data_IF_692791542791
#
_entry.id   IF_692791542791
#
_cell.length_a   1.000
_cell.length_b   1.000
_cell.length_c   1.000
_cell.angle_alpha   90.00
_cell.angle_beta   90.00
_cell.angle_gamma   90.00
#
_symmetry.space_group_name_H-M   'P 1'
#
loop_
_entity.id
_entity.type
_entity.pdbx_description
1 polymer ?
#
# COMPACT_ATOMS: atom_id res chain seq x y z
N UNK A 1 35.38 -15.41 -31.84
CA UNK A 1 35.68 -15.88 -30.62
C UNK A 1 34.35 -14.60 -29.91
N UNK A 2 32.96 -15.51 -29.99
CA UNK A 2 31.67 -14.23 -30.71
C UNK A 2 31.05 -14.26 -29.29
N UNK A 3 30.83 -12.54 -29.21
CA UNK A 3 30.27 -11.46 -28.31
C UNK A 3 28.92 -11.50 -27.97
N UNK A 4 28.41 -12.22 -29.51
CA UNK A 4 26.89 -12.63 -29.92
C UNK A 4 26.10 -12.22 -28.36
N UNK A 5 26.26 -13.93 -27.94
CA UNK A 5 25.17 -13.53 -26.98
C UNK A 5 24.64 -13.08 -25.69
N UNK A 6 25.89 -12.76 -25.05
CA UNK A 6 26.29 -12.14 -23.71
C UNK A 6 25.57 -10.63 -24.23
N UNK A 7 25.90 -10.12 -25.94
CA UNK A 7 25.26 -8.46 -26.27
C UNK A 7 23.64 -8.50 -26.30
N UNK A 8 23.25 -9.53 -26.99
CA UNK A 8 21.39 -9.98 -27.27
C UNK A 8 21.12 -10.02 -25.62
N UNK A 9 21.96 -10.50 -24.59
CA UNK A 9 21.13 -10.36 -23.06
C UNK A 9 21.43 -9.07 -22.84
N UNK A 10 22.36 -8.44 -22.65
CA UNK A 10 22.33 -7.34 -22.02
C UNK A 10 21.41 -5.91 -23.29
N UNK A 11 21.11 -6.37 -24.26
CA UNK A 11 20.05 -5.23 -25.19
C UNK A 11 18.86 -5.52 -24.26
N UNK A 12 18.81 -7.01 -24.03
CA UNK A 12 17.41 -7.25 -23.43
C UNK A 12 16.71 -6.76 -21.64
N UNK A 13 18.12 -5.74 -20.89
CA UNK A 13 17.61 -5.39 -19.84
C UNK A 13 16.63 -4.51 -19.57
N UNK A 14 17.35 -3.18 -20.48
CA UNK A 14 16.06 -2.43 -20.71
C UNK A 14 14.49 -2.37 -20.87
N UNK A 15 13.76 -3.57 -21.79
CA UNK A 15 12.79 -3.67 -21.48
C UNK A 15 12.26 -4.50 -20.20
N UNK A 16 13.58 -5.40 -19.71
CA UNK A 16 13.32 -6.02 -18.28
C UNK A 16 13.43 -5.11 -16.88
N UNK A 17 13.99 -4.22 -17.17
CA UNK A 17 14.11 -2.57 -16.36
C UNK A 17 12.38 -1.99 -16.42
N UNK A 18 11.71 -1.78 -17.20
CA UNK A 18 10.71 -1.19 -17.52
C UNK A 18 9.49 -2.50 -17.05
N UNK A 19 9.98 -3.84 -17.15
CA UNK A 19 8.80 -4.31 -17.06
C UNK A 19 8.94 -4.42 -15.11
N UNK A 20 10.10 -4.45 -14.25
CA UNK A 20 10.27 -4.55 -12.91
C UNK A 20 9.76 -3.43 -12.25
N UNK A 21 9.96 -2.28 -12.94
CA UNK A 21 9.60 -0.77 -12.68
C UNK A 21 7.79 -0.80 -12.55
N UNK A 22 6.96 -1.26 -13.60
CA UNK A 22 5.73 -1.63 -13.70
C UNK A 22 5.23 -2.37 -12.56
N UNK A 23 6.10 -3.53 -12.44
CA UNK A 23 5.28 -4.41 -11.34
C UNK A 23 5.39 -3.64 -10.04
N UNK A 24 6.63 -3.43 -10.69
CA UNK A 24 6.73 -2.79 -8.72
C UNK A 24 5.94 -1.35 -8.19
N UNK A 25 5.62 -0.45 -9.61
CA UNK A 25 4.17 0.19 -9.49
C UNK A 25 2.99 -0.11 -9.38
N UNK A 26 2.67 -1.39 -9.57
CA UNK A 26 1.58 -2.27 -9.30
C UNK A 26 1.35 -2.40 -8.14
N UNK A 27 2.47 -3.02 -7.58
CA UNK A 27 2.38 -3.65 -5.76
C UNK A 27 2.10 -2.63 -5.17
N UNK A 28 2.95 -1.10 -5.07
CA UNK A 28 2.96 -0.42 -4.51
C UNK A 28 1.22 0.67 -3.93
N UNK A 29 0.86 0.28 -5.76
CA UNK A 29 -0.42 1.03 -6.03
C UNK A 29 -1.32 0.11 -4.66
N UNK A 30 -1.00 -1.04 -4.68
CA UNK A 30 -2.02 -2.39 -4.15
C UNK A 30 -1.71 -2.80 -3.04
N UNK A 31 -0.44 -1.78 -2.32
CA UNK A 31 0.28 -1.92 -1.50
C UNK A 31 -0.58 -1.70 -0.34
N UNK A 32 -1.70 -2.27 0.47
CA UNK A 32 -2.55 -2.34 2.00
C UNK A 32 -1.71 -1.43 3.15
N UNK A 33 -1.23 -0.88 2.98
CA UNK A 33 -0.22 0.06 3.96
C UNK A 33 -1.34 1.19 4.84
N UNK A 34 -2.09 1.75 4.20
CA UNK A 34 -2.92 2.88 4.90
C UNK A 34 -4.19 3.27 5.64
N UNK A 35 -4.74 1.55 5.54
CA UNK A 35 -6.33 1.20 6.03
C UNK A 35 -6.11 1.46 7.35
N UNK A 36 -4.98 0.62 8.37
CA UNK A 36 -4.97 0.16 9.16
C UNK A 36 -5.43 1.09 10.41
N UNK A 37 -4.64 2.53 10.14
CA UNK A 37 -4.81 3.79 10.98
C UNK A 37 -6.42 4.33 11.01
N UNK A 38 -6.83 4.09 9.84
CA UNK A 38 -8.05 4.79 9.97
C UNK A 38 -9.58 4.17 10.51
N UNK A 39 -8.91 2.98 10.59
CA UNK A 39 -9.90 1.75 12.00
C UNK A 39 -9.78 1.84 13.07
N UNK A 40 -8.56 2.33 13.72
CA UNK A 40 -8.71 2.90 14.43
C UNK A 40 -9.29 4.04 15.53
N UNK A 41 -9.47 5.32 14.28
CA UNK A 41 -10.01 6.58 14.22
C UNK A 41 -11.23 6.44 13.97
N UNK A 42 -11.64 5.69 13.66
CA UNK A 42 -13.57 5.60 13.34
C UNK A 42 -13.77 5.21 14.51
N UNK A 43 -13.20 4.58 15.41
CA UNK A 43 -13.93 4.40 17.02
C UNK A 43 -13.49 4.80 17.58
N UNK A 44 -13.31 6.45 18.08
CA UNK A 44 -12.94 7.27 18.63
C UNK A 44 -14.77 7.47 18.76
N UNK A 45 -15.20 8.23 18.14
CA UNK A 45 -16.83 8.91 18.14
C UNK A 45 -17.53 7.98 18.80
N UNK A 46 -17.64 6.89 18.86
CA UNK A 46 -18.77 5.92 19.54
C UNK A 46 -18.20 5.00 21.47
N UNK A 47 -16.56 5.66 21.45
CA UNK A 47 -16.14 5.30 23.10
C UNK A 47 -16.45 5.72 23.67
N UNK A 48 -17.60 7.03 23.22
CA UNK A 48 -17.60 7.58 24.43
C UNK A 48 -19.69 7.65 24.47
N UNK A 49 -20.54 6.83 23.76
CA UNK A 49 -21.76 6.55 23.64
C UNK A 49 -21.81 5.87 24.94
N UNK A 50 -21.19 5.00 26.06
CA UNK A 50 -21.55 4.19 26.81
C UNK A 50 -21.15 5.15 28.48
N UNK A 51 -22.02 6.27 28.34
CA UNK A 51 -22.15 6.89 30.06
C UNK A 51 -23.94 7.16 29.55
N UNK A 52 -25.09 6.87 30.26
CA UNK A 52 -26.33 7.18 30.38
C UNK A 52 -26.25 8.70 30.74
N UNK A 53 -26.99 9.19 29.79
CA UNK A 53 -27.42 10.10 30.50
C UNK A 53 -28.24 10.22 31.51
N UNK A 54 -27.18 11.91 32.20
CA UNK A 54 -27.77 12.10 33.63
C UNK A 54 -28.96 12.42 34.08
N UNK A 55 -29.99 12.07 34.12
CA UNK A 55 -31.07 12.71 33.81
C UNK A 55 -31.24 13.43 35.31
N UNK A 56 -31.34 14.51 35.32
CA UNK A 56 -31.92 15.80 36.21
C UNK A 56 -32.24 15.11 37.18
N UNK A 57 -31.73 15.66 38.12
CA UNK A 57 -32.11 15.61 40.10
C UNK A 57 -32.41 16.85 40.15
N UNK A 58 -32.88 17.99 40.12
CA UNK A 58 -33.11 19.26 40.83
C UNK A 58 -34.76 19.00 41.44
#
# INVERSE_FOLDING_TARGET
MDYHILREFADSWAALALLLTFIGAVIWAFRPGSSRVHDDIANIPFRHEDKPADRGQG
#
